data_IF_882585045528
#
_entry.id   IF_882585045528
#
_cell.length_a   1.000
_cell.length_b   1.000
_cell.length_c   1.000
_cell.angle_alpha   90.00
_cell.angle_beta   90.00
_cell.angle_gamma   90.00
#
_symmetry.space_group_name_H-M   'P 1'
#
loop_
_entity.id
_entity.type
_entity.pdbx_description
1 polymer ?
#
# COMPACT_ATOMS: atom_id res chain seq x y z
N UNK A 1 35.15 -26.71 11.35
CA UNK A 1 34.42 -27.32 10.29
C UNK A 1 33.28 -27.45 10.44
N UNK A 2 32.42 -26.28 10.08
CA UNK A 2 30.69 -26.21 10.30
C UNK A 2 30.04 -26.00 9.25
N UNK A 3 29.58 -27.46 8.85
CA UNK A 3 28.63 -27.54 8.05
C UNK A 3 27.25 -26.52 8.14
N UNK A 4 27.13 -25.15 7.28
CA UNK A 4 26.22 -24.49 7.01
C UNK A 4 25.24 -25.74 5.80
N UNK A 5 24.24 -25.72 5.58
CA UNK A 5 23.36 -26.78 5.53
C UNK A 5 22.50 -25.33 4.82
N UNK A 6 23.01 -25.06 3.86
CA UNK A 6 21.86 -24.31 2.87
C UNK A 6 20.68 -24.39 2.44
N UNK A 7 19.97 -24.30 3.38
CA UNK A 7 18.27 -24.62 2.96
C UNK A 7 17.30 -23.76 1.94
N UNK A 8 17.84 -24.15 0.79
CA UNK A 8 17.28 -23.36 -0.37
C UNK A 8 15.30 -23.78 -0.48
N UNK A 9 15.07 -22.79 0.36
CA UNK A 9 13.71 -22.65 0.12
C UNK A 9 13.52 -21.94 -1.33
N UNK A 10 12.98 -23.02 -1.88
CA UNK A 10 11.76 -22.67 -3.33
C UNK A 10 10.88 -21.84 -3.04
N UNK A 11 11.23 -20.73 -3.77
CA UNK A 11 10.21 -19.90 -3.27
C UNK A 11 9.14 -19.79 -4.88
N UNK A 12 7.77 -20.31 -4.76
CA UNK A 12 7.17 -20.18 -6.10
C UNK A 12 7.33 -18.73 -6.64
N UNK A 13 7.24 -19.17 -8.09
CA UNK A 13 7.23 -17.82 -9.20
C UNK A 13 5.42 -17.15 -8.74
N UNK A 14 5.58 -16.31 -7.87
CA UNK A 14 4.01 -15.56 -7.67
C UNK A 14 4.16 -14.09 -7.93
N UNK A 15 3.80 -13.86 -9.67
CA UNK A 15 3.54 -13.11 -10.37
C UNK A 15 2.66 -11.96 -9.43
N UNK A 16 3.66 -10.95 -9.25
CA UNK A 16 2.69 -9.72 -8.32
C UNK A 16 2.37 -8.65 -9.72
N UNK A 17 1.15 -8.55 -9.89
CA UNK A 17 0.60 -7.76 -10.99
C UNK A 17 0.14 -6.53 -10.26
N UNK A 18 1.65 -5.44 -10.96
CA UNK A 18 1.67 -4.17 -9.83
C UNK A 18 0.96 -3.53 -10.73
N UNK A 19 -0.12 -2.74 -10.71
CA UNK A 19 -1.50 -2.11 -11.29
C UNK A 19 -0.44 -0.84 -11.52
N UNK A 20 -0.60 -0.36 -12.89
CA UNK A 20 0.54 0.72 -13.79
C UNK A 20 -0.85 1.33 -13.64
N UNK A 21 -0.60 3.06 -12.71
CA UNK A 21 -1.43 4.06 -12.67
C UNK A 21 -1.08 4.51 -13.86
N UNK A 22 -1.59 4.83 -15.37
CA UNK A 22 -1.40 6.05 -16.40
C UNK A 22 -1.76 6.91 -15.97
N UNK A 23 -1.39 8.16 -15.73
CA UNK A 23 -1.76 9.05 -15.17
C UNK A 23 -1.26 10.30 -16.31
N UNK A 24 -1.85 10.95 -17.18
CA UNK A 24 -1.75 12.54 -17.86
C UNK A 24 -0.62 12.62 -18.78
N UNK A 25 -1.20 13.13 -19.92
CA UNK A 25 -0.80 15.02 -20.36
C UNK A 25 -0.99 14.83 -21.74
N UNK A 26 -2.04 15.11 -22.57
CA UNK A 26 -2.02 15.65 -23.74
C UNK A 26 -0.91 17.07 -23.57
N UNK A 27 -0.14 17.56 -24.59
CA UNK A 27 0.27 18.78 -25.11
C UNK A 27 0.42 18.32 -26.55
N UNK A 28 0.09 19.57 -27.19
CA UNK A 28 0.11 19.59 -28.73
C UNK A 28 1.51 19.82 -29.31
N UNK A 29 1.50 19.97 -30.49
CA UNK A 29 2.14 21.13 -31.67
C UNK A 29 3.25 21.28 -31.96
N UNK A 30 3.38 20.61 -33.11
CA UNK A 30 4.28 21.15 -34.36
C UNK A 30 5.51 21.06 -34.69
N UNK A 31 6.96 20.93 -35.56
CA UNK A 31 6.40 20.91 -36.77
C UNK A 31 8.24 20.53 -37.22
N UNK A 32 8.55 19.48 -37.99
CA UNK A 32 8.54 19.52 -40.12
C UNK A 32 9.40 18.53 -40.35
N UNK A 33 9.02 17.89 -41.26
CA UNK A 33 9.80 17.53 -42.53
C UNK A 33 10.55 16.19 -42.95
N UNK A 34 10.30 15.49 -43.38
CA UNK A 34 11.55 14.37 -44.41
C UNK A 34 11.00 13.67 -45.26
N UNK A 35 10.59 13.46 -46.53
CA UNK A 35 10.32 12.21 -47.60
C UNK A 35 9.66 11.33 -47.23
N UNK A 36 8.32 10.83 -48.28
CA UNK A 36 7.58 9.86 -48.74
C UNK A 36 8.34 8.67 -50.13
N UNK A 37 8.03 8.03 -50.02
CA UNK A 37 6.57 7.83 -51.24
C UNK A 37 6.04 6.57 -50.60
N UNK A 38 4.07 6.62 -50.36
CA UNK A 38 3.43 6.73 -51.49
C UNK A 38 2.73 5.56 -52.34
N UNK A 39 1.74 4.96 -51.83
CA UNK A 39 0.56 4.15 -52.62
C UNK A 39 -0.72 4.93 -52.10
N UNK A 40 -1.68 5.00 -53.05
CA UNK A 40 -2.83 5.10 -53.35
C UNK A 40 -3.61 4.13 -53.52
N UNK A 41 -4.58 3.98 -53.17
CA UNK A 41 -6.02 4.60 -52.66
C UNK A 41 -7.75 3.37 -52.83
N UNK A 42 -8.12 3.23 -51.70
CA UNK A 42 -9.71 3.30 -52.10
C UNK A 42 -10.42 3.49 -50.68
N UNK A 43 -11.13 4.52 -50.67
CA UNK A 43 -12.28 5.23 -50.41
C UNK A 43 -13.29 4.12 -49.83
N UNK A 44 -13.80 4.53 -48.62
CA UNK A 44 -15.57 4.32 -48.48
C UNK A 44 -15.74 5.48 -47.02
N UNK A 45 -16.82 6.08 -47.00
CA UNK A 45 -16.90 7.00 -45.76
C UNK A 45 -18.73 7.10 -45.63
N UNK A 46 -19.12 7.36 -44.97
CA UNK A 46 -20.25 7.46 -44.54
C UNK A 46 -20.62 7.53 -42.84
N UNK A 47 -20.57 8.70 -41.96
CA UNK A 47 -21.20 9.62 -42.09
C UNK A 47 -22.55 9.43 -40.79
N UNK A 48 -22.92 10.74 -40.27
CA UNK A 48 -24.02 10.44 -39.45
C UNK A 48 -24.00 9.78 -38.18
N UNK A 49 -23.96 10.54 -36.99
CA UNK A 49 -24.47 11.18 -35.76
C UNK A 49 -25.12 9.90 -34.86
N UNK A 50 -24.94 10.21 -33.76
CA UNK A 50 -25.62 10.40 -32.42
C UNK A 50 -25.23 10.71 -31.08
N UNK A 51 -25.58 11.83 -30.93
CA UNK A 51 -25.13 12.87 -29.48
C UNK A 51 -26.68 12.56 -28.40
N UNK A 52 -26.79 12.20 -27.60
CA UNK A 52 -27.78 12.74 -26.82
C UNK A 52 -27.26 13.85 -25.49
N UNK A 53 -27.40 14.90 -25.94
CA UNK A 53 -27.51 16.08 -25.02
C UNK A 53 -28.64 15.75 -23.67
N UNK A 54 -28.26 16.11 -22.06
CA UNK A 54 -29.14 15.93 -21.07
C UNK A 54 -28.41 17.21 -20.31
N UNK A 55 -29.02 18.42 -20.14
CA UNK A 55 -28.61 19.20 -19.07
C UNK A 55 -29.58 19.04 -17.91
N UNK A 56 -28.85 19.72 -16.86
CA UNK A 56 -29.81 19.82 -15.81
C UNK A 56 -30.09 21.63 -15.82
N UNK A 57 -31.39 21.89 -15.71
CA UNK A 57 -31.90 23.35 -15.14
C UNK A 57 -31.48 23.80 -13.82
N UNK A 58 -31.13 24.92 -13.53
CA UNK A 58 -31.09 26.02 -12.49
C UNK A 58 -32.94 26.17 -12.53
N UNK A 59 -33.69 25.86 -11.38
CA UNK A 59 -34.32 27.07 -10.96
C UNK A 59 -34.87 26.71 -9.42
N UNK A 60 -34.40 27.91 -8.18
CA UNK A 60 -35.42 28.79 -6.85
C UNK A 60 -37.13 28.19 -6.48
N UNK A 61 -36.93 28.18 -5.22
CA UNK A 61 -37.21 28.77 -4.18
C UNK A 61 -37.71 28.68 -3.17
N UNK A 62 -37.26 29.48 -1.59
CA UNK A 62 -37.63 29.33 -0.80
C UNK A 62 -39.07 30.13 -0.38
N UNK A 63 -39.70 30.22 0.43
CA UNK A 63 -39.72 30.63 1.88
C UNK A 63 -40.31 29.91 3.13
N UNK A 64 -39.49 30.33 4.19
CA UNK A 64 -40.21 30.84 5.78
C UNK A 64 -41.25 30.38 6.22
N UNK A 65 -41.01 29.38 7.45
CA UNK A 65 -41.75 29.90 8.76
C UNK A 65 -41.01 29.87 10.11
N UNK A 66 -41.03 30.92 10.63
CA UNK A 66 -40.83 31.51 11.77
C UNK A 66 -41.44 30.78 12.62
N UNK A 67 -41.41 30.55 14.10
CA UNK A 67 -41.45 30.90 15.57
C UNK A 67 -40.79 30.26 16.60
N UNK A 68 -40.19 30.81 17.48
CA UNK A 68 -40.43 31.34 18.88
C UNK A 68 -40.10 30.03 19.79
N UNK A 69 -38.78 30.21 20.75
CA UNK A 69 -38.91 29.97 22.30
C UNK A 69 -40.02 29.07 23.17
N UNK A 70 -39.34 28.70 24.06
CA UNK A 70 -39.88 28.68 25.48
C UNK A 70 -38.90 27.89 26.88
N UNK A 71 -37.65 28.64 27.43
CA UNK A 71 -37.39 28.12 28.44
C UNK A 71 -37.65 27.94 29.33
N UNK A 72 -37.28 26.81 29.99
CA UNK A 72 -37.70 26.16 31.02
C UNK A 72 -36.50 25.33 31.74
N UNK A 73 -35.69 26.68 32.26
CA UNK A 73 -35.10 25.61 34.19
C UNK A 73 -35.89 26.68 34.90
N UNK A 74 -35.93 26.00 36.12
CA UNK A 74 -34.98 25.26 36.84
C UNK A 74 -35.86 24.11 37.67
N UNK A 75 -34.84 23.03 38.06
CA UNK A 75 -35.07 22.10 39.19
C UNK A 75 -34.03 21.58 39.51
N UNK A 76 -33.58 22.34 40.37
CA UNK A 76 -32.32 22.03 41.41
C UNK A 76 -32.52 20.67 41.93
N UNK A 77 -32.45 19.84 41.76
CA UNK A 77 -32.44 18.23 42.68
C UNK A 77 -31.14 18.18 43.33
N UNK A 78 -31.00 18.18 44.32
CA UNK A 78 -29.65 18.61 45.35
C UNK A 78 -29.36 16.94 45.00
N UNK A 79 -28.47 16.40 44.51
CA UNK A 79 -28.35 15.00 44.46
C UNK A 79 -26.83 15.23 45.43
N UNK A 80 -27.27 14.77 46.55
CA UNK A 80 -25.94 14.57 47.87
C UNK A 80 -24.81 13.55 46.97
N UNK A 81 -23.48 14.59 46.74
CA UNK A 81 -22.65 13.59 46.19
C UNK A 81 -22.27 12.68 47.41
N UNK A 82 -21.95 11.52 46.98
CA UNK A 82 -21.10 10.45 47.42
C UNK A 82 -19.53 10.61 47.15
N UNK A 83 -18.55 10.21 47.80
CA UNK A 83 -17.45 10.50 47.57
C UNK A 83 -17.11 10.07 45.89
N UNK A 84 -16.53 10.84 45.12
CA UNK A 84 -16.28 10.14 43.76
C UNK A 84 -14.80 9.20 44.34
N UNK A 85 -15.08 8.34 44.32
CA UNK A 85 -13.82 7.32 43.96
C UNK A 85 -13.05 7.55 42.97
N UNK A 86 -12.16 7.56 42.94
CA UNK A 86 -10.90 8.08 41.48
C UNK A 86 -11.09 6.89 41.02
N UNK A 87 -11.44 6.91 39.39
CA UNK A 87 -11.29 5.90 38.77
C UNK A 87 -10.13 5.94 38.21
N UNK A 88 -9.29 5.07 39.18
CA UNK A 88 -8.10 3.88 38.45
C UNK A 88 -8.94 3.25 37.16
N UNK A 89 -8.24 3.77 35.92
CA UNK A 89 -9.02 3.30 34.62
C UNK A 89 -9.00 2.19 33.95
N UNK A 90 -9.68 1.67 34.34
CA UNK A 90 -10.14 -0.10 33.66
C UNK A 90 -10.55 0.26 32.30
N UNK A 91 -9.90 -0.35 31.32
CA UNK A 91 -10.75 -0.55 29.62
C UNK A 91 -12.05 -0.24 29.84
N UNK A 92 -12.63 0.20 28.99
CA UNK A 92 -14.26 -0.78 28.49
C UNK A 92 -14.04 -2.32 28.51
N UNK A 93 -15.30 -2.97 27.92
CA UNK A 93 -15.18 -3.64 27.47
C UNK A 93 -14.99 -4.26 25.79
N UNK A 94 -14.91 -2.77 25.02
CA UNK A 94 -15.15 -2.46 23.94
C UNK A 94 -13.80 -2.99 23.66
N UNK A 95 -12.90 -1.85 23.91
CA UNK A 95 -11.41 -1.58 24.15
C UNK A 95 -10.39 -2.96 24.59
N UNK A 96 -11.18 -4.02 25.68
CA UNK A 96 -10.45 -4.86 26.22
C UNK A 96 -10.91 -5.77 24.71
N UNK A 97 -12.01 -5.76 24.06
CA UNK A 97 -11.90 -6.71 22.94
C UNK A 97 -10.98 -5.65 21.17
N UNK A 98 -10.77 -4.94 21.25
CA UNK A 98 -9.92 -3.98 20.48
C UNK A 98 -8.76 -4.72 20.79
N UNK A 99 -8.20 -4.71 21.89
CA UNK A 99 -7.01 -5.20 22.43
C UNK A 99 -6.85 -6.70 22.00
N UNK A 100 -7.78 -7.44 22.80
CA UNK A 100 -7.55 -8.83 21.76
C UNK A 100 -7.67 -9.21 20.74
N UNK A 101 -8.71 -8.23 20.20
CA UNK A 101 -8.27 -8.50 18.27
C UNK A 101 -6.74 -8.42 17.84
N UNK A 102 -6.23 -6.88 18.56
CA UNK A 102 -4.98 -6.50 17.96
C UNK A 102 -3.81 -7.77 18.11
N UNK A 103 -4.26 -8.43 19.42
CA UNK A 103 -3.23 -9.29 19.82
C UNK A 103 -3.19 -10.57 18.80
N UNK A 104 -4.32 -10.94 18.63
CA UNK A 104 -4.43 -11.92 17.64
C UNK A 104 -3.92 -11.75 16.32
N UNK A 105 -4.39 -10.34 15.39
CA UNK A 105 -3.73 -9.94 14.40
C UNK A 105 -1.85 -10.30 14.45
N UNK A 106 -1.30 -9.76 15.35
CA UNK A 106 0.07 -10.28 15.60
C UNK A 106 0.86 -11.20 15.75
N UNK A 107 -0.02 -12.24 16.14
CA UNK A 107 0.19 -13.32 15.93
C UNK A 107 0.45 -14.35 14.97
N UNK A 108 -0.18 -13.64 13.58
CA UNK A 108 -0.24 -13.84 12.14
C UNK A 108 0.23 -13.80 11.38
N UNK A 109 0.11 -11.64 11.32
CA UNK A 109 0.77 -11.54 10.53
C UNK A 109 1.83 -10.29 11.19
N UNK A 110 2.60 -9.48 10.33
CA UNK A 110 3.30 -8.49 10.84
C UNK A 110 2.40 -7.39 10.19
N UNK A 111 2.73 -5.79 11.12
CA UNK A 111 1.70 -4.64 10.95
C UNK A 111 2.77 -3.26 11.30
N UNK A 112 2.52 -2.20 10.24
CA UNK A 112 2.43 -1.10 10.82
C UNK A 112 1.74 -0.77 11.72
N UNK A 113 2.01 0.26 12.64
CA UNK A 113 1.43 0.99 13.85
C UNK A 113 -0.26 1.47 13.14
N UNK A 114 -0.33 2.17 12.33
CA UNK A 114 -0.99 2.68 11.64
C UNK A 114 -1.77 1.56 10.79
N UNK A 115 -0.88 0.53 10.04
CA UNK A 115 -1.93 -0.82 9.56
C UNK A 115 -2.70 -1.63 10.85
N UNK A 116 -2.47 -1.61 11.55
CA UNK A 116 -2.94 -2.46 12.42
C UNK A 116 -4.07 -1.70 13.10
N UNK A 117 -3.77 -0.34 13.51
CA UNK A 117 -5.04 0.48 13.84
C UNK A 117 -6.42 0.28 12.53
N UNK A 118 -5.98 0.27 11.40
CA UNK A 118 -6.83 0.60 10.33
C UNK A 118 -7.46 -0.93 10.03
N UNK A 119 -7.05 -1.42 10.56
CA UNK A 119 -7.72 -3.12 10.15
C UNK A 119 -8.18 -3.28 11.52
N UNK A 120 -8.36 -2.66 12.96
CA UNK A 120 -9.32 -2.80 14.15
C UNK A 120 -10.57 -1.59 13.72
N UNK A 121 -10.04 -0.63 12.72
CA UNK A 121 -11.29 0.36 12.48
C UNK A 121 -12.12 -0.63 11.11
N UNK A 122 -11.18 -1.48 10.77
CA UNK A 122 -12.21 -2.41 9.43
C UNK A 122 -13.01 -3.62 10.09
N UNK A 123 -12.47 -3.67 11.27
CA UNK A 123 -13.54 -4.71 12.36
C UNK A 123 -14.27 -4.08 12.55
N UNK A 124 -14.82 -2.69 12.32
CA UNK A 124 -15.94 -1.71 13.25
C UNK A 124 -15.21 -1.44 14.48
N UNK A 125 -14.53 -1.86 14.99
CA UNK A 125 -13.85 -0.70 16.65
C UNK A 125 -13.80 0.86 16.02
N UNK A 126 -14.39 1.59 16.41
CA UNK A 126 -14.20 2.97 16.41
C UNK A 126 -12.66 3.57 16.60
N UNK A 127 -11.99 4.84 16.08
CA UNK A 127 -10.53 4.97 15.68
C UNK A 127 -9.95 5.24 17.10
N UNK A 128 -10.65 6.13 18.12
CA UNK A 128 -10.35 5.90 19.56
C UNK A 128 -10.32 4.47 20.31
N UNK A 129 -10.90 4.20 19.94
CA UNK A 129 -10.51 2.34 20.58
C UNK A 129 -9.50 1.50 19.83
N UNK A 130 -9.83 1.97 18.49
CA UNK A 130 -8.65 1.30 17.89
C UNK A 130 -6.94 1.74 18.15
N UNK A 131 -6.87 3.02 18.28
CA UNK A 131 -5.95 3.36 19.00
C UNK A 131 -5.52 3.30 20.28
N UNK A 132 -6.34 3.68 20.94
CA UNK A 132 -5.98 2.87 22.41
C UNK A 132 -5.84 1.73 22.42
N UNK A 133 -6.69 1.19 22.12
CA UNK A 133 -6.01 -0.78 21.81
C UNK A 133 -4.03 -1.15 21.46
N UNK A 134 -3.84 -0.19 20.57
CA UNK A 134 -2.60 -0.23 20.08
C UNK A 134 -1.45 0.49 21.16
N UNK A 135 -1.89 1.63 21.58
CA UNK A 135 -1.21 2.18 22.43
C UNK A 135 -0.79 1.69 23.87
N UNK A 136 -1.94 0.83 23.83
CA UNK A 136 -1.77 0.32 25.31
C UNK A 136 -0.68 -1.38 25.20
N UNK A 137 -0.59 -1.48 24.30
CA UNK A 137 0.26 -2.49 23.80
C UNK A 137 1.78 -2.24 23.73
N UNK A 138 2.84 -2.94 24.58
CA UNK A 138 4.38 -2.95 24.36
C UNK A 138 4.81 -3.60 22.93
N UNK A 139 4.72 -3.04 21.66
CA UNK A 139 5.05 -3.36 20.58
C UNK A 139 6.09 -2.90 20.08
N UNK A 140 7.25 -3.88 19.90
CA UNK A 140 8.39 -3.13 19.08
C UNK A 140 7.87 -3.14 17.34
N UNK A 141 7.45 -2.16 16.70
CA UNK A 141 7.62 -1.89 15.80
C UNK A 141 8.93 -2.09 14.70
N UNK A 142 10.11 -1.94 15.45
CA UNK A 142 10.90 -2.23 14.19
C UNK A 142 10.92 -3.92 14.03
N UNK A 143 10.70 -4.67 14.91
CA UNK A 143 10.69 -6.20 14.88
C UNK A 143 9.68 -6.29 14.12
N UNK A 144 8.37 -5.61 13.86
CA UNK A 144 7.25 -5.95 12.99
C UNK A 144 7.65 -6.15 11.36
N UNK A 145 8.73 -4.83 11.34
CA UNK A 145 8.96 -4.41 10.09
C UNK A 145 10.04 -5.00 9.40
N UNK A 146 10.51 -6.19 10.49
CA UNK A 146 11.67 -7.08 10.13
C UNK A 146 11.08 -8.29 9.52
N UNK A 147 10.05 -8.48 10.75
CA UNK A 147 8.94 -9.78 9.84
C UNK A 147 8.20 -9.51 8.78
N UNK A 148 7.66 -8.31 8.25
CA UNK A 148 7.25 -7.88 7.05
C UNK A 148 8.39 -8.19 6.15
N UNK A 149 9.43 -7.74 5.97
CA UNK A 149 10.36 -7.84 5.12
C UNK A 149 10.45 -9.13 4.82
N UNK A 150 11.24 -10.18 6.14
CA UNK A 150 11.25 -11.67 5.97
C UNK A 150 10.02 -12.47 5.10
N UNK A 151 8.64 -12.08 4.99
CA UNK A 151 7.30 -12.52 4.55
C UNK A 151 7.23 -12.29 3.58
N UNK A 152 7.81 -11.10 2.92
CA UNK A 152 7.84 -10.49 1.40
C UNK A 152 8.90 -10.92 0.53
N UNK A 153 10.31 -11.35 1.26
CA UNK A 153 10.75 -11.66 0.35
C UNK A 153 10.67 -13.07 0.40
N UNK A 154 10.30 -14.09 1.14
CA UNK A 154 10.01 -15.48 1.16
C UNK A 154 8.94 -15.58 0.04
N UNK A 155 8.19 -14.66 -0.32
CA UNK A 155 7.22 -14.95 -1.03
C UNK A 155 7.92 -14.45 -2.94
N UNK A 156 8.43 -12.90 -2.74
CA UNK A 156 8.97 -12.75 -4.39
C UNK A 156 10.05 -12.21 -4.06
N UNK A 157 10.97 -12.16 -5.12
CA UNK A 157 12.08 -11.46 -4.67
C UNK A 157 11.90 -9.82 -5.02
N UNK A 158 12.89 -8.70 -4.71
CA UNK A 158 12.66 -7.73 -4.62
C UNK A 158 13.85 -6.93 -4.12
N UNK A 159 14.45 -5.65 -4.79
CA UNK A 159 15.39 -4.68 -4.64
C UNK A 159 15.31 -4.48 -3.29
N UNK A 160 16.60 -3.96 -2.58
CA UNK A 160 16.85 -3.26 -1.16
C UNK A 160 15.33 -1.92 -0.87
N UNK A 161 15.27 -1.30 -2.90
CA UNK A 161 14.86 -0.02 -1.87
C UNK A 161 13.65 -0.38 -2.56
N UNK A 162 12.90 -1.38 -3.04
CA UNK A 162 11.49 -1.64 -3.56
C UNK A 162 11.14 -1.84 -2.02
N UNK A 163 11.68 -2.88 -1.27
CA UNK A 163 10.65 -3.86 -0.74
C UNK A 163 10.62 -2.58 0.66
N UNK A 164 11.87 -1.48 0.96
CA UNK A 164 11.31 -0.39 1.41
C UNK A 164 10.19 0.77 1.39
N UNK A 165 10.09 0.48 -0.21
CA UNK A 165 9.01 0.87 -0.98
C UNK A 165 7.93 0.77 -0.06
N UNK A 166 7.71 -0.64 -0.69
CA UNK A 166 6.75 -1.34 -0.08
C UNK A 166 6.10 -1.68 1.07
N UNK A 167 7.01 -1.68 2.51
CA UNK A 167 7.15 -1.67 4.00
C UNK A 167 6.78 0.14 3.89
N UNK A 168 7.07 0.80 3.42
CA UNK A 168 6.42 2.18 3.68
C UNK A 168 5.12 2.73 3.18
N UNK A 169 4.64 1.90 1.99
CA UNK A 169 3.56 1.50 1.32
C UNK A 169 2.56 1.19 2.58
N UNK A 170 2.94 0.15 3.50
CA UNK A 170 2.36 -0.57 3.98
C UNK A 170 2.08 0.40 5.78
N UNK A 171 2.28 1.62 5.65
CA UNK A 171 2.68 2.57 6.59
C UNK A 171 3.79 2.32 7.94
N UNK A 172 4.39 1.63 7.58
CA UNK A 172 5.93 1.51 8.37
C UNK A 172 6.02 2.96 8.31
N UNK A 173 7.06 3.32 9.42
CA UNK A 173 7.82 4.93 9.18
C UNK A 173 9.12 4.26 8.03
N UNK A 174 9.42 5.38 7.40
CA UNK A 174 10.60 5.02 6.34
C UNK A 174 11.97 4.55 7.68
N UNK A 175 11.82 5.26 8.65
CA UNK A 175 12.83 4.38 9.45
C UNK A 175 12.66 3.34 10.17
N UNK A 176 11.16 2.35 10.06
CA UNK A 176 11.63 1.03 10.09
C UNK A 176 11.55 0.22 9.17
N UNK A 177 11.14 0.83 7.99
CA UNK A 177 11.04 0.21 6.99
C UNK A 177 12.62 0.61 6.81
N UNK A 178 13.22 1.11 6.56
CA UNK A 178 15.03 1.13 6.34
C UNK A 178 15.65 -0.41 7.64
N UNK A 179 15.36 0.21 8.44
CA UNK A 179 15.75 -1.15 9.67
C UNK A 179 15.50 -1.90 9.62
N UNK A 180 13.96 -2.70 9.08
CA UNK A 180 13.95 -4.00 8.89
C UNK A 180 14.06 -4.70 7.40
N UNK A 181 14.38 -3.75 6.58
CA UNK A 181 15.12 -4.36 5.34
C UNK A 181 16.65 -4.87 5.92
N UNK A 182 17.05 -3.30 6.58
CA UNK A 182 18.83 -3.66 6.46
C UNK A 182 19.25 -4.98 7.57
N UNK A 183 18.17 -5.08 8.75
CA UNK A 183 18.98 -5.82 9.96
C UNK A 183 18.71 -7.55 8.92
N UNK A 184 18.21 -7.80 7.72
CA UNK A 184 18.24 -9.05 7.15
C UNK A 184 20.03 -8.94 6.29
N UNK A 185 19.92 -10.44 6.93
CA UNK A 185 21.33 -11.16 5.80
C UNK A 185 20.72 -11.57 4.11
N UNK A 186 20.65 -10.45 3.82
CA UNK A 186 20.10 -11.16 1.87
C UNK A 186 20.95 -10.56 1.05
N UNK A 187 21.14 -11.98 0.44
CA UNK A 187 22.14 -11.73 -1.15
C UNK A 187 21.25 -11.08 -2.16
N UNK A 188 21.46 -9.62 -2.10
CA UNK A 188 20.37 -8.68 -3.42
C UNK A 188 21.01 -8.88 -4.68
N UNK A 189 22.55 -10.06 -5.36
CA UNK A 189 22.65 -10.21 -6.20
C UNK A 189 21.38 -11.23 -6.60
N UNK A 190 21.58 -12.18 -5.54
CA UNK A 190 20.48 -13.25 -5.92
C UNK A 190 19.17 -12.70 -6.15
N UNK A 191 18.35 -11.79 -5.65
CA UNK A 191 17.33 -11.24 -5.04
C UNK A 191 17.24 -10.73 -6.89
N UNK A 192 17.96 -10.35 -7.30
CA UNK A 192 18.26 -9.80 -8.82
C UNK A 192 17.65 -10.52 -9.75
N UNK A 193 18.57 -12.23 -9.65
CA UNK A 193 18.52 -13.49 -10.13
C UNK A 193 17.16 -13.59 -10.43
N UNK A 194 16.57 -13.65 -9.01
CA UNK A 194 15.28 -14.41 -9.43
C UNK A 194 14.16 -13.34 -9.30
N UNK A 195 14.47 -12.04 -9.63
CA UNK A 195 13.58 -11.57 -10.33
C UNK A 195 13.67 -11.20 -11.96
N UNK A 196 14.97 -11.35 -12.27
CA UNK A 196 15.06 -11.55 -13.59
C UNK A 196 14.65 -12.71 -14.33
N UNK A 197 14.73 -14.00 -13.09
CA UNK A 197 13.84 -15.13 -13.80
C UNK A 197 12.19 -15.13 -13.94
N UNK A 198 12.41 -14.78 -12.53
CA UNK A 198 10.48 -14.45 -12.90
C UNK A 198 9.63 -13.91 -14.00
N UNK A 199 10.47 -12.93 -14.91
CA UNK A 199 10.40 -12.15 -16.10
C UNK A 199 10.46 -12.92 -16.93
N UNK A 200 11.19 -13.47 -17.26
CA UNK A 200 11.16 -14.13 -18.24
C UNK A 200 10.58 -15.31 -18.24
N UNK A 201 10.38 -16.24 -17.25
CA UNK A 201 8.89 -17.49 -17.52
C UNK A 201 7.45 -16.77 -18.02
N UNK A 202 7.10 -15.57 -17.87
CA UNK A 202 6.28 -15.08 -17.83
C UNK A 202 6.49 -14.25 -19.49
N UNK A 203 7.44 -13.91 -20.02
CA UNK A 203 7.48 -12.89 -21.01
C UNK A 203 9.05 -12.67 -21.71
N UNK A 204 9.42 -12.82 -22.81
CA UNK A 204 10.66 -12.32 -23.85
C UNK A 204 10.99 -11.31 -23.47
N UNK A 205 12.18 -11.12 -22.90
CA UNK A 205 12.64 -9.74 -22.65
C UNK A 205 14.23 -9.68 -23.76
N UNK A 206 14.53 -8.65 -23.84
CA UNK A 206 16.16 -8.46 -24.24
C UNK A 206 16.98 -7.75 -22.99
N UNK A 207 18.37 -8.66 -23.18
CA UNK A 207 19.36 -8.18 -22.28
C UNK A 207 18.97 -6.76 -21.59
N UNK A 208 18.87 -6.01 -22.58
CA UNK A 208 18.93 -4.16 -21.87
C UNK A 208 17.52 -3.97 -21.32
N UNK A 209 16.34 -4.76 -22.35
CA UNK A 209 15.15 -4.03 -21.55
C UNK A 209 14.99 -4.87 -20.20
N UNK A 210 15.53 -6.26 -19.62
CA UNK A 210 15.39 -6.69 -18.48
C UNK A 210 15.79 -5.23 -17.50
N UNK A 211 17.46 -5.42 -17.91
CA UNK A 211 18.56 -4.28 -17.01
C UNK A 211 17.49 -3.47 -16.74
N UNK A 212 16.79 -2.24 -17.71
CA UNK A 212 16.07 -1.47 -17.17
C UNK A 212 14.92 -1.22 -16.57
N UNK A 213 14.10 -2.82 -16.95
CA UNK A 213 13.16 -2.84 -16.05
C UNK A 213 13.31 -3.30 -14.46
N UNK A 214 14.83 -3.92 -14.09
CA UNK A 214 15.07 -4.26 -12.75
C UNK A 214 16.01 -2.93 -12.08
N UNK A 215 16.26 -1.91 -13.16
CA UNK A 215 16.87 -0.69 -12.59
C UNK A 215 15.51 0.45 -11.90
N UNK A 216 14.39 -0.08 -12.83
CA UNK A 216 13.35 0.98 -12.33
C UNK A 216 12.33 0.00 -11.29
N UNK A 217 12.86 -0.59 -10.43
CA UNK A 217 12.49 -1.53 -9.49
C UNK A 217 13.61 -1.32 -8.20
N UNK A 218 14.50 -0.49 -8.19
CA UNK A 218 14.99 0.00 -7.87
C UNK A 218 16.36 -1.09 -7.02
N UNK A 219 16.41 -2.22 -7.88
CA UNK A 219 18.11 -2.57 -8.12
C UNK A 219 19.24 -1.74 -8.65
N UNK A 220 20.36 -1.74 -7.88
CA UNK A 220 21.41 -1.00 -8.90
C UNK A 220 21.98 -1.75 -10.10
N UNK A 221 22.71 -1.04 -10.99
CA UNK A 221 23.00 -1.51 -12.58
C UNK A 221 23.87 -2.75 -12.16
N UNK A 222 24.66 -3.06 -10.96
CA UNK A 222 25.68 -3.83 -11.22
C UNK A 222 24.35 -5.27 -10.71
N UNK A 223 23.56 -5.40 -9.42
CA UNK A 223 22.55 -6.22 -9.50
C UNK A 223 21.85 -6.51 -10.58
N UNK A 224 21.24 -5.63 -11.35
CA UNK A 224 20.21 -5.53 -12.28
C UNK A 224 21.62 -6.43 -13.28
N UNK A 225 22.54 -5.60 -13.79
CA UNK A 225 23.20 -6.66 -14.99
C UNK A 225 23.50 -8.03 -14.30
N UNK A 226 24.10 -8.28 -13.16
CA UNK A 226 24.45 -9.98 -12.78
C UNK A 226 23.27 -10.82 -12.73
N UNK A 227 21.91 -10.26 -12.57
CA UNK A 227 20.64 -10.82 -12.35
C UNK A 227 20.35 -11.98 -13.52
N UNK A 228 20.02 -10.35 -14.59
CA UNK A 228 20.19 -11.21 -16.29
C UNK A 228 20.96 -11.77 -16.46
N UNK A 229 22.15 -11.57 -16.40
CA UNK A 229 23.45 -12.69 -16.75
C UNK A 229 23.51 -14.02 -15.95
N UNK A 230 23.06 -14.10 -14.61
CA UNK A 230 22.45 -15.32 -13.79
C UNK A 230 21.57 -16.09 -14.45
N UNK A 231 20.42 -15.31 -15.44
CA UNK A 231 19.34 -15.42 -15.97
C UNK A 231 19.24 -16.18 -17.29
N UNK A 232 20.31 -16.13 -18.12
CA UNK A 232 21.00 -16.66 -19.05
C UNK A 232 20.69 -15.88 -20.61
N UNK A 233 20.85 -14.50 -20.18
CA UNK A 233 20.66 -13.04 -21.10
C UNK A 233 21.70 -12.53 -21.25
#
# INVERSE_FOLDING_TARGET
MQNSKNFKIARGACAALLALGIVTGCSGDEATEGAGPTEELTSEAVDETDSPDVEPSEEDTEPVVEEKQKTKEPVVETVEAEPAESPESSLSLEQQNAVRSAESYLQFMNFSRSGLVGQLEYEGYSNADAQLAVDTMSIDWNEQAIGSAESYLSFTAFSRQGLIDQLTYEDFTLEQATYGVDSLVVDWNQEAAESAQSYLEFSGFSRQGLIDQLLYEGFTLEQATFGVDQAGL
#
